data_IF_091826637331
#
_entry.id   IF_091826637331
#
_cell.length_a   1.000
_cell.length_b   1.000
_cell.length_c   1.000
_cell.angle_alpha   90.00
_cell.angle_beta   90.00
_cell.angle_gamma   90.00
#
_symmetry.space_group_name_H-M   'P 1'
#
loop_
_entity.id
_entity.type
_entity.pdbx_description
1 polymer ?
#
# COMPACT_ATOMS: atom_id res chain seq x y z
N UNK A 1 -116.43 -36.61 78.38
CA UNK A 1 -114.51 -36.19 79.04
C UNK A 1 -113.79 -36.99 78.75
N UNK A 2 -114.02 -39.01 78.76
CA UNK A 2 -112.98 -39.76 78.38
C UNK A 2 -112.48 -39.32 76.99
N UNK A 3 -113.17 -39.35 75.81
CA UNK A 3 -113.01 -38.81 74.20
C UNK A 3 -112.43 -37.77 74.07
N UNK A 4 -112.53 -36.80 74.83
CA UNK A 4 -111.81 -35.37 74.68
C UNK A 4 -110.73 -35.65 75.37
N UNK A 5 -109.96 -36.47 76.12
CA UNK A 5 -108.51 -36.53 76.99
C UNK A 5 -107.97 -37.78 75.81
N UNK A 6 -108.35 -38.29 75.12
CA UNK A 6 -107.70 -39.40 74.06
C UNK A 6 -107.50 -38.48 72.62
N UNK A 7 -108.45 -37.39 72.60
CA UNK A 7 -108.34 -36.76 71.54
C UNK A 7 -107.37 -35.48 71.52
N UNK A 8 -106.97 -35.16 73.42
CA UNK A 8 -105.88 -34.31 73.47
C UNK A 8 -104.85 -35.06 73.25
N UNK A 9 -104.51 -36.44 74.12
CA UNK A 9 -103.49 -37.09 73.71
C UNK A 9 -102.66 -37.26 72.20
N UNK A 10 -103.60 -37.81 71.24
CA UNK A 10 -103.49 -37.36 69.63
C UNK A 10 -102.74 -36.84 69.03
N UNK A 11 -103.04 -35.68 69.80
CA UNK A 11 -102.99 -34.03 68.97
C UNK A 11 -101.71 -33.72 70.16
N UNK A 12 -101.36 -34.25 71.23
CA UNK A 12 -100.10 -33.92 71.74
C UNK A 12 -98.98 -34.70 70.93
N UNK A 13 -99.59 -36.05 70.89
CA UNK A 13 -98.38 -37.38 69.55
C UNK A 13 -98.35 -36.49 68.57
N UNK A 14 -99.17 -36.17 67.72
CA UNK A 14 -98.78 -35.19 66.30
C UNK A 14 -97.83 -34.23 66.80
N UNK A 15 -98.25 -33.42 67.31
CA UNK A 15 -97.26 -31.60 67.85
C UNK A 15 -96.18 -32.14 67.82
N UNK A 16 -95.45 -33.17 69.11
CA UNK A 16 -94.43 -33.97 69.25
C UNK A 16 -94.02 -34.62 68.36
N UNK A 17 -94.25 -35.04 67.30
CA UNK A 17 -93.24 -35.34 65.82
C UNK A 17 -93.46 -34.39 64.83
N UNK A 18 -94.44 -33.40 64.94
CA UNK A 18 -93.91 -31.79 64.28
C UNK A 18 -92.79 -31.64 64.70
N UNK A 19 -92.41 -31.32 66.35
CA UNK A 19 -91.58 -30.53 66.69
C UNK A 19 -90.13 -31.26 65.92
N UNK A 20 -90.10 -32.63 66.52
CA UNK A 20 -88.94 -33.67 66.13
C UNK A 20 -88.76 -33.68 64.74
N UNK A 21 -89.71 -33.34 63.67
CA UNK A 21 -89.49 -33.36 62.20
C UNK A 21 -89.02 -31.51 61.67
N UNK A 22 -89.48 -30.88 62.34
CA UNK A 22 -88.99 -29.42 62.35
C UNK A 22 -87.36 -29.49 63.28
N UNK A 23 -87.57 -29.42 63.87
CA UNK A 23 -85.81 -29.86 64.90
C UNK A 23 -84.72 -29.99 63.54
N UNK A 24 -84.80 -31.47 63.08
CA UNK A 24 -83.99 -31.89 62.06
C UNK A 24 -84.07 -31.44 60.94
N UNK A 25 -85.12 -30.98 60.02
CA UNK A 25 -84.74 -30.06 58.94
C UNK A 25 -84.26 -28.15 59.47
N UNK A 26 -84.37 -27.85 60.45
CA UNK A 26 -83.27 -27.04 61.43
C UNK A 26 -82.13 -27.38 61.54
N UNK A 27 -81.81 -28.26 61.55
CA UNK A 27 -80.78 -28.96 61.44
C UNK A 27 -79.66 -29.54 60.53
N UNK A 28 -80.79 -29.64 59.32
CA UNK A 28 -79.95 -30.26 57.92
C UNK A 28 -79.73 -28.34 57.17
N UNK A 29 -80.98 -27.58 57.56
CA UNK A 29 -80.45 -26.37 56.93
C UNK A 29 -79.34 -25.42 57.62
N UNK A 30 -79.09 -25.63 58.72
CA UNK A 30 -77.61 -25.15 59.34
C UNK A 30 -76.65 -26.06 58.87
N UNK A 31 -76.28 -27.13 58.79
CA UNK A 31 -75.41 -27.72 58.23
C UNK A 31 -75.05 -27.16 56.48
N UNK A 32 -75.96 -27.40 55.51
CA UNK A 32 -75.96 -26.53 53.90
C UNK A 32 -75.67 -25.15 54.49
N UNK A 33 -76.33 -24.24 55.26
CA UNK A 33 -76.01 -22.88 55.29
C UNK A 33 -73.75 -22.97 55.99
N UNK A 34 -73.77 -24.18 56.77
CA UNK A 34 -72.32 -24.09 57.15
C UNK A 34 -71.31 -24.23 55.63
N UNK A 35 -71.81 -25.47 55.31
CA UNK A 35 -71.18 -25.88 53.84
C UNK A 35 -71.16 -24.47 53.12
N UNK A 36 -71.91 -23.76 52.70
CA UNK A 36 -72.13 -22.91 51.47
C UNK A 36 -71.55 -21.74 52.19
N UNK A 37 -71.01 -21.15 53.23
CA UNK A 37 -70.51 -20.49 53.77
C UNK A 37 -68.86 -20.73 53.41
N UNK A 38 -68.77 -21.98 53.74
CA UNK A 38 -67.20 -22.64 53.79
C UNK A 38 -66.82 -22.57 52.41
N UNK A 39 -68.01 -22.36 50.96
CA UNK A 39 -67.55 -22.69 49.86
C UNK A 39 -67.19 -21.51 49.32
N UNK A 40 -67.88 -20.32 49.84
CA UNK A 40 -67.96 -18.71 49.36
C UNK A 40 -66.56 -18.25 50.36
N UNK A 41 -66.10 -18.79 51.77
CA UNK A 41 -64.89 -18.11 52.02
C UNK A 41 -63.98 -18.78 51.43
N UNK A 42 -63.56 -20.02 50.57
CA UNK A 42 -62.50 -20.71 49.49
C UNK A 42 -62.85 -19.64 48.25
N UNK A 43 -64.07 -19.23 47.39
CA UNK A 43 -63.74 -18.52 46.55
C UNK A 43 -63.52 -17.06 46.91
N UNK A 44 -63.65 -16.64 47.76
CA UNK A 44 -63.35 -15.54 48.15
C UNK A 44 -61.67 -15.34 48.54
N UNK A 45 -61.12 -16.14 48.70
CA UNK A 45 -59.74 -16.45 48.87
C UNK A 45 -59.17 -16.55 47.55
N UNK A 46 -59.81 -17.15 46.30
CA UNK A 46 -59.46 -17.78 45.36
C UNK A 46 -59.99 -16.41 44.27
N UNK A 47 -60.54 -14.96 44.66
CA UNK A 47 -61.00 -14.16 43.71
C UNK A 47 -59.40 -13.47 44.29
N UNK A 48 -58.67 -13.19 45.35
CA UNK A 48 -57.99 -12.29 46.06
C UNK A 48 -56.59 -13.07 45.44
N UNK A 49 -56.09 -13.73 45.16
CA UNK A 49 -55.22 -14.44 44.63
C UNK A 49 -54.97 -14.04 43.30
N UNK A 50 -56.22 -14.11 42.45
CA UNK A 50 -56.45 -13.64 40.93
C UNK A 50 -56.10 -12.32 41.32
N UNK A 51 -56.72 -11.64 41.77
CA UNK A 51 -56.64 -10.45 41.63
C UNK A 51 -55.36 -9.79 41.65
N UNK A 52 -54.50 -10.36 42.99
CA UNK A 52 -52.84 -10.47 43.13
C UNK A 52 -52.43 -10.70 41.92
N UNK A 53 -52.75 -11.46 41.45
CA UNK A 53 -51.71 -11.81 39.63
C UNK A 53 -52.42 -11.14 38.69
N UNK A 54 -53.81 -10.29 38.47
CA UNK A 54 -54.02 -9.70 37.62
C UNK A 54 -52.98 -8.17 37.90
N UNK A 55 -52.89 -7.67 39.22
CA UNK A 55 -51.69 -6.54 39.39
C UNK A 55 -50.92 -6.62 39.05
N UNK A 56 -50.19 -7.74 39.17
CA UNK A 56 -48.29 -8.46 38.85
C UNK A 56 -48.29 -7.95 37.59
N UNK A 57 -49.51 -8.77 36.65
CA UNK A 57 -49.23 -8.96 35.10
C UNK A 57 -49.80 -7.65 34.78
N UNK A 58 -50.61 -6.95 34.84
CA UNK A 58 -50.43 -5.05 34.69
C UNK A 58 -49.07 -4.70 34.71
N UNK A 59 -48.23 -5.04 35.86
CA UNK A 59 -46.80 -4.02 35.86
C UNK A 59 -46.53 -4.57 35.52
N UNK A 60 -46.06 -6.19 35.13
CA UNK A 60 -45.39 -6.37 34.22
C UNK A 60 -45.68 -6.07 32.53
N UNK A 61 -46.52 -5.78 31.83
CA UNK A 61 -47.36 -5.42 30.71
C UNK A 61 -46.72 -3.86 30.32
N UNK A 62 -46.83 -3.31 31.92
CA UNK A 62 -46.15 -1.76 31.79
C UNK A 62 -44.98 -1.81 31.81
N UNK A 63 -43.50 -2.44 32.68
CA UNK A 63 -42.18 -2.79 32.20
C UNK A 63 -41.75 -3.09 30.46
N UNK A 64 -42.77 -3.96 30.46
CA UNK A 64 -42.88 -4.72 28.70
C UNK A 64 -42.68 -3.18 27.70
N UNK A 65 -44.05 -2.32 28.06
CA UNK A 65 -44.12 -1.55 26.64
C UNK A 65 -43.21 -0.36 27.34
N UNK A 66 -42.22 0.33 28.47
CA UNK A 66 -41.44 0.84 28.88
C UNK A 66 -40.20 0.34 27.66
N UNK A 67 -39.54 -1.02 27.92
CA UNK A 67 -38.62 -1.57 27.53
C UNK A 67 -38.63 -1.70 25.82
N UNK A 68 -39.78 -1.81 25.17
CA UNK A 68 -40.10 -1.74 24.08
C UNK A 68 -40.05 -0.82 23.39
N UNK A 69 -40.56 1.02 23.99
CA UNK A 69 -39.85 1.96 23.79
C UNK A 69 -38.98 2.74 23.64
N UNK A 70 -37.84 2.19 24.87
CA UNK A 70 -36.62 2.31 24.69
C UNK A 70 -36.03 1.67 23.82
N UNK A 71 -36.01 0.40 23.54
CA UNK A 71 -35.61 -0.28 21.76
C UNK A 71 -35.90 0.53 20.76
N UNK A 72 -37.20 0.66 20.82
CA UNK A 72 -37.43 1.65 19.21
C UNK A 72 -37.04 2.73 19.53
N UNK A 73 -36.82 4.08 20.17
CA UNK A 73 -35.63 4.93 20.02
C UNK A 73 -34.11 4.45 20.22
N UNK A 74 -33.90 3.22 20.86
CA UNK A 74 -32.29 3.14 20.63
C UNK A 74 -32.49 2.65 18.80
N UNK A 75 -32.89 2.14 18.42
CA UNK A 75 -33.25 1.77 16.56
C UNK A 75 -33.06 2.75 16.00
N UNK A 76 -34.10 3.55 16.54
CA UNK A 76 -34.10 5.19 15.65
C UNK A 76 -32.70 5.57 15.77
N UNK A 77 -32.06 5.53 16.39
CA UNK A 77 -30.88 6.59 16.56
C UNK A 77 -29.92 5.66 16.22
N UNK A 78 -29.83 4.37 15.98
CA UNK A 78 -28.86 3.55 15.19
C UNK A 78 -29.24 3.52 13.71
N UNK A 79 -30.52 3.79 13.49
CA UNK A 79 -30.69 3.98 11.83
C UNK A 79 -29.91 5.34 11.48
N UNK A 80 -30.21 6.42 12.02
CA UNK A 80 -29.71 7.75 12.15
C UNK A 80 -27.99 8.22 12.00
N UNK A 81 -27.38 7.04 12.79
CA UNK A 81 -25.87 6.86 13.08
C UNK A 81 -25.21 6.22 12.04
N UNK A 82 -25.99 4.93 11.06
CA UNK A 82 -25.50 4.52 10.17
C UNK A 82 -26.32 5.30 8.65
N UNK A 83 -27.04 5.89 8.74
CA UNK A 83 -27.08 7.02 7.76
C UNK A 83 -25.97 7.82 7.74
N UNK A 84 -26.09 9.24 8.64
CA UNK A 84 -24.59 9.47 8.51
C UNK A 84 -23.68 8.73 8.21
N UNK A 85 -22.74 8.04 8.83
CA UNK A 85 -22.19 6.56 8.52
C UNK A 85 -21.74 7.04 6.86
N UNK A 86 -23.19 5.91 6.29
CA UNK A 86 -23.20 5.86 4.79
C UNK A 86 -23.13 7.44 3.63
N UNK A 87 -23.51 8.74 4.74
CA UNK A 87 -23.48 10.22 3.69
C UNK A 87 -21.46 10.15 3.75
N UNK A 88 -20.95 10.38 4.79
CA UNK A 88 -19.64 10.52 5.16
C UNK A 88 -18.65 9.32 4.09
N UNK A 89 -19.38 8.21 3.90
CA UNK A 89 -18.55 7.04 3.52
C UNK A 89 -18.69 7.47 1.77
N UNK A 90 -19.82 8.10 1.17
CA UNK A 90 -19.85 8.48 0.47
C UNK A 90 -18.96 9.97 -0.58
N UNK A 91 -18.97 10.44 0.29
CA UNK A 91 -18.27 11.65 0.15
C UNK A 91 -16.34 11.33 0.49
N UNK A 92 -16.34 10.39 1.46
CA UNK A 92 -14.80 10.11 0.93
C UNK A 92 -14.55 9.10 -0.56
N UNK A 93 -15.65 8.69 -0.69
CA UNK A 93 -15.08 7.62 -1.65
C UNK A 93 -15.23 8.81 -3.33
N UNK A 94 -16.23 9.88 -2.89
CA UNK A 94 -15.98 10.86 -4.42
C UNK A 94 -14.47 11.73 -3.99
N UNK A 95 -14.09 11.74 -3.21
CA UNK A 95 -13.30 12.73 -3.05
C UNK A 95 -11.89 11.70 -3.47
N UNK A 96 -11.35 10.44 -2.75
CA UNK A 96 -10.64 9.58 -3.56
C UNK A 96 -10.72 9.55 -5.13
N UNK A 97 -11.98 9.55 -5.50
CA UNK A 97 -12.14 9.30 -7.46
C UNK A 97 -11.46 10.37 -7.72
N UNK A 98 -12.04 11.61 -7.24
CA UNK A 98 -11.09 12.60 -7.83
C UNK A 98 -9.72 13.01 -7.52
N UNK A 99 -9.43 12.52 -6.69
CA UNK A 99 -7.70 12.54 -6.01
C UNK A 99 -7.06 11.71 -7.47
N UNK A 100 -7.75 10.36 -7.57
CA UNK A 100 -7.03 9.05 -8.55
C UNK A 100 -6.95 10.00 -9.77
N UNK A 101 -7.78 10.22 -10.60
CA UNK A 101 -8.27 10.79 -11.65
C UNK A 101 -6.97 12.02 -11.73
N UNK A 102 -6.77 13.46 -10.97
CA UNK A 102 -6.07 14.08 -11.32
C UNK A 102 -4.49 13.71 -10.49
N UNK A 103 -4.07 11.95 -9.73
CA UNK A 103 -3.12 11.95 -9.95
C UNK A 103 -2.65 11.12 -11.46
N UNK A 104 -3.90 10.45 -12.00
CA UNK A 104 -3.48 9.61 -13.64
C UNK A 104 -3.46 10.73 -14.58
N UNK A 105 -3.69 11.58 -14.68
CA UNK A 105 -3.78 12.96 -15.37
C UNK A 105 -1.87 13.41 -15.19
N UNK A 106 -1.65 13.76 -13.37
CA UNK A 106 -0.39 14.06 -13.41
C UNK A 106 0.50 12.98 -13.65
N UNK A 107 0.34 12.25 -13.43
CA UNK A 107 1.26 10.96 -14.02
C UNK A 107 1.53 11.02 -15.90
N UNK A 108 0.20 10.82 -16.25
CA UNK A 108 1.15 10.94 -17.92
C UNK A 108 1.45 12.80 -18.16
N UNK A 109 1.24 13.36 -17.67
CA UNK A 109 2.05 14.36 -17.73
C UNK A 109 3.32 14.52 -17.45
N UNK A 110 3.89 13.43 -16.56
CA UNK A 110 5.15 13.22 -16.21
C UNK A 110 5.93 12.82 -17.09
N UNK A 111 4.97 11.51 -17.23
CA UNK A 111 5.51 10.68 -18.21
C UNK A 111 6.07 11.48 -19.60
N UNK A 112 4.94 12.13 -20.27
CA UNK A 112 5.10 12.64 -21.56
C UNK A 112 6.67 13.71 -20.96
N UNK A 113 6.86 14.26 -20.17
CA UNK A 113 8.07 14.98 -20.42
C UNK A 113 9.15 13.99 -20.00
N UNK A 114 8.83 13.56 -19.26
CA UNK A 114 10.80 12.20 -19.24
C UNK A 114 10.84 11.73 -20.59
N UNK A 115 9.63 11.48 -21.12
CA UNK A 115 10.27 10.72 -22.61
C UNK A 115 10.16 11.86 -23.58
N UNK A 116 10.54 13.11 -23.84
CA UNK A 116 11.16 13.81 -24.16
C UNK A 116 12.83 14.48 -23.43
N UNK A 117 13.22 14.32 -22.31
CA UNK A 117 14.59 14.46 -22.38
C UNK A 117 15.48 13.59 -22.02
N UNK A 118 15.08 12.18 -21.13
CA UNK A 118 15.84 10.81 -21.22
C UNK A 118 15.32 9.69 -21.42
N UNK A 119 15.43 8.56 -22.30
CA UNK A 119 15.15 7.48 -22.48
C UNK A 119 16.24 6.73 -22.32
N UNK A 120 15.75 5.52 -21.57
CA UNK A 120 16.44 4.44 -21.12
C UNK A 120 15.95 3.51 -21.64
N UNK A 121 16.98 2.88 -22.38
CA UNK A 121 16.46 0.88 -22.93
C UNK A 121 16.76 0.11 -21.43
N UNK A 122 16.50 -1.20 -22.55
CA UNK A 122 16.72 -2.50 -21.42
C UNK A 122 18.28 -2.85 -20.92
N UNK A 123 18.77 -2.34 -21.81
CA UNK A 123 20.43 -2.60 -21.81
C UNK A 123 21.10 -1.42 -20.63
N UNK A 124 20.58 -0.48 -20.36
CA UNK A 124 20.90 0.52 -19.42
C UNK A 124 21.27 1.98 -20.27
N UNK A 125 21.58 1.98 -21.53
CA UNK A 125 21.91 2.73 -22.34
C UNK A 125 20.80 4.21 -22.82
N UNK A 126 21.41 5.31 -22.46
CA UNK A 126 20.40 6.58 -22.03
C UNK A 126 20.72 7.47 -23.41
N UNK A 127 19.60 7.99 -24.07
CA UNK A 127 19.25 8.47 -25.26
C UNK A 127 18.97 9.93 -24.46
N UNK A 128 19.78 11.28 -24.62
CA UNK A 128 19.11 12.45 -24.42
C UNK A 128 19.35 13.10 -25.43
N UNK A 129 18.31 13.63 -25.46
CA UNK A 129 18.02 14.66 -26.71
C UNK A 129 18.27 16.10 -25.86
N UNK A 130 19.60 16.48 -26.23
CA UNK A 130 20.09 17.88 -25.95
C UNK A 130 21.47 17.48 -25.52
N UNK A 131 21.72 18.28 -24.50
CA UNK A 131 23.49 18.59 -24.04
C UNK A 131 23.43 18.06 -22.58
N UNK A 132 24.25 16.74 -22.38
CA UNK A 132 24.81 16.14 -21.44
C UNK A 132 25.76 16.92 -20.61
N UNK A 133 25.61 16.99 -19.67
CA UNK A 133 26.66 17.98 -18.74
C UNK A 133 27.12 17.10 -17.72
N UNK A 134 28.04 16.90 -17.82
CA UNK A 134 28.80 16.01 -16.21
C UNK A 134 30.45 17.21 -15.97
N UNK A 135 30.48 16.85 -15.04
CA UNK A 135 32.04 17.03 -14.21
C UNK A 135 33.01 16.37 -14.64
N UNK A 136 32.61 14.99 -14.69
CA UNK A 136 33.84 13.57 -15.34
C UNK A 136 32.48 12.58 -15.83
N UNK A 137 33.13 12.17 -16.53
CA UNK A 137 32.68 11.29 -17.57
C UNK A 137 33.52 9.83 -17.32
N UNK A 138 33.42 8.67 -17.13
CA UNK A 138 34.41 7.61 -16.97
C UNK A 138 33.74 6.55 -18.05
N UNK A 139 34.54 6.28 -19.27
CA UNK A 139 33.51 5.11 -20.43
C UNK A 139 34.66 4.59 -20.73
N UNK A 140 34.44 3.89 -21.05
CA UNK A 140 35.65 2.66 -21.81
C UNK A 140 35.98 3.57 -23.31
N UNK A 141 34.93 4.01 -23.87
CA UNK A 141 34.90 4.74 -25.35
C UNK A 141 33.98 5.75 -25.58
N UNK A 142 34.52 6.41 -25.96
CA UNK A 142 33.51 7.97 -26.46
C UNK A 142 33.79 7.40 -28.23
N UNK A 143 32.49 7.39 -28.85
CA UNK A 143 32.57 7.78 -30.31
C UNK A 143 31.26 9.01 -30.50
N UNK A 144 32.15 9.94 -31.58
CA UNK A 144 31.46 11.44 -31.67
C UNK A 144 31.51 11.71 -33.04
N UNK A 145 30.78 12.45 -33.78
CA UNK A 145 31.01 12.35 -34.76
C UNK A 145 31.41 13.66 -35.20
N UNK A 146 32.15 14.58 -33.52
CA UNK A 146 33.05 15.94 -33.66
C UNK A 146 32.82 16.08 -32.11
N UNK A 147 34.07 16.60 -32.09
CA UNK A 147 34.64 16.75 -30.61
C UNK A 147 34.89 18.66 -30.53
N UNK A 148 34.37 19.08 -29.93
CA UNK A 148 35.34 20.44 -29.69
C UNK A 148 35.54 20.82 -28.26
N UNK A 149 37.07 20.42 -28.16
CA UNK A 149 37.66 20.76 -26.46
C UNK A 149 38.42 22.03 -26.72
N UNK A 150 38.73 22.64 -25.68
CA UNK A 150 39.65 24.17 -25.40
C UNK A 150 41.00 23.62 -24.87
N UNK A 151 41.28 22.16 -24.40
CA UNK A 151 42.25 21.45 -24.11
C UNK A 151 41.80 20.06 -23.95
N UNK A 152 42.61 19.44 -24.42
CA UNK A 152 43.14 17.88 -24.51
C UNK A 152 44.57 16.95 -23.86
N UNK A 153 43.83 15.82 -22.91
CA UNK A 153 45.23 15.55 -22.70
C UNK A 153 44.97 13.68 -22.67
N UNK A 154 46.21 13.35 -23.21
CA UNK A 154 45.85 11.91 -23.60
C UNK A 154 46.81 11.27 -22.09
N UNK A 155 46.45 10.25 -21.71
CA UNK A 155 46.74 9.59 -20.18
C UNK A 155 47.20 8.05 -20.98
N UNK A 156 48.19 7.84 -21.32
CA UNK A 156 49.20 6.41 -21.60
C UNK A 156 49.03 5.65 -20.44
N UNK A 157 48.06 4.90 -20.01
CA UNK A 157 48.12 3.31 -19.12
C UNK A 157 48.76 2.28 -19.75
N UNK A 158 48.86 1.97 -20.83
CA UNK A 158 50.20 0.83 -21.17
C UNK A 158 50.94 1.63 -22.00
N UNK A 159 51.84 0.93 -21.92
CA UNK A 159 53.22 1.86 -22.66
C UNK A 159 53.24 1.67 -24.02
N UNK A 160 52.77 0.04 -24.17
CA UNK A 160 52.70 -0.19 -25.04
C UNK A 160 51.62 0.09 -26.52
N UNK A 161 50.46 0.87 -26.35
CA UNK A 161 49.44 1.41 -26.52
C UNK A 161 49.38 3.03 -26.55
N UNK A 162 50.52 3.21 -26.65
CA UNK A 162 50.44 4.82 -26.30
C UNK A 162 50.24 5.46 -27.69
N UNK A 163 49.86 6.35 -27.65
CA UNK A 163 49.22 7.07 -29.00
C UNK A 163 50.22 8.55 -29.33
N UNK A 164 50.82 9.13 -27.70
CA UNK A 164 51.50 10.38 -27.66
C UNK A 164 52.59 10.00 -27.08
N UNK A 165 54.20 10.17 -27.12
CA UNK A 165 55.33 10.31 -26.37
C UNK A 165 56.55 10.84 -26.99
N UNK A 166 57.53 10.61 -26.51
CA UNK A 166 59.02 11.47 -27.00
C UNK A 166 59.97 9.60 -27.60
N UNK A 167 60.65 10.38 -28.62
CA UNK A 167 61.96 8.66 -28.61
C UNK A 167 63.33 10.02 -28.87
N UNK A 168 64.02 9.04 -29.22
CA UNK A 168 65.10 9.64 -29.54
C UNK A 168 66.25 9.04 -30.33
N UNK A 169 66.63 9.40 -30.64
CA UNK A 169 67.83 8.98 -32.35
C UNK A 169 68.88 8.94 -31.27
N UNK A 170 69.89 8.50 -31.15
CA UNK A 170 71.39 8.14 -30.50
C UNK A 170 72.29 9.00 -31.85
N UNK A 171 73.03 10.05 -31.20
CA UNK A 171 74.68 10.21 -31.67
C UNK A 171 75.15 8.76 -32.35
N UNK A 172 75.11 9.18 -34.05
CA UNK A 172 75.81 8.64 -34.85
C UNK A 172 74.49 7.13 -35.75
N UNK A 173 73.65 7.32 -35.03
CA UNK A 173 72.54 6.53 -35.15
C UNK A 173 71.67 7.12 -35.77
N UNK A 174 70.84 6.15 -37.45
CA UNK A 174 70.21 6.90 -38.33
C UNK A 174 69.00 6.98 -38.30
N UNK A 175 68.56 6.24 -37.27
CA UNK A 175 66.87 5.70 -36.76
C UNK A 175 66.74 5.03 -35.56
N UNK A 176 65.39 4.78 -34.99
CA UNK A 176 65.28 4.81 -33.92
C UNK A 176 63.42 3.86 -34.00
N UNK A 177 63.18 2.55 -33.45
CA UNK A 177 62.18 2.24 -33.65
C UNK A 177 61.56 2.47 -32.60
N UNK A 178 60.20 3.12 -32.73
CA UNK A 178 59.80 3.31 -31.44
C UNK A 178 58.19 2.17 -31.18
N UNK A 179 58.49 1.24 -30.44
CA UNK A 179 57.52 0.09 -30.09
C UNK A 179 55.95 1.01 -29.39
N UNK A 180 55.08 0.61 -30.43
CA UNK A 180 53.19 1.03 -30.18
C UNK A 180 52.68 0.08 -30.94
N UNK A 181 51.26 -0.59 -30.19
CA UNK A 181 50.27 -1.36 -30.72
C UNK A 181 49.45 -0.48 -31.56
N UNK A 182 49.45 0.84 -31.53
CA UNK A 182 48.17 1.41 -32.04
C UNK A 182 48.92 2.22 -33.67
N UNK A 183 50.05 1.72 -34.03
CA UNK A 183 51.08 1.73 -35.02
C UNK A 183 49.88 1.24 -36.35
N UNK A 184 49.74 1.77 -37.75
CA UNK A 184 49.35 0.42 -38.37
C UNK A 184 49.28 1.35 -39.87
N UNK A 185 49.41 0.87 -41.05
CA UNK A 185 49.51 1.42 -42.26
C UNK A 185 48.67 2.45 -42.79
N UNK A 186 47.44 2.88 -41.93
CA UNK A 186 46.65 3.66 -41.97
C UNK A 186 46.85 5.00 -41.20
N UNK A 187 47.77 4.60 -40.49
CA UNK A 187 48.03 5.69 -39.36
C UNK A 187 48.75 6.76 -39.94
N UNK A 188 48.16 7.95 -39.42
CA UNK A 188 49.11 9.44 -39.49
C UNK A 188 50.00 9.28 -38.26
N UNK A 189 51.33 9.71 -38.37
CA UNK A 189 52.37 9.61 -37.56
C UNK A 189 53.12 10.94 -37.38
N UNK A 190 52.77 11.69 -36.52
CA UNK A 190 53.60 12.94 -36.45
C UNK A 190 54.59 13.33 -35.75
N UNK A 191 55.80 13.56 -35.82
CA UNK A 191 57.18 13.38 -35.00
C UNK A 191 57.44 15.27 -35.11
N UNK A 192 58.30 15.50 -34.01
CA UNK A 192 58.48 16.92 -33.98
C UNK A 192 59.74 17.16 -33.42
N UNK A 193 60.46 17.29 -34.02
CA UNK A 193 62.01 17.05 -33.03
C UNK A 193 61.99 18.55 -32.31
N UNK A 194 62.65 18.21 -31.08
CA UNK A 194 63.06 19.26 -29.86
C UNK A 194 64.67 20.14 -30.26
N UNK A 195 65.22 19.70 -31.02
CA UNK A 195 66.69 20.38 -31.99
C UNK A 195 66.75 20.72 -33.00
N UNK A 196 67.31 21.82 -33.20
CA UNK A 196 67.21 22.26 -34.60
C UNK A 196 67.72 21.56 -36.05
N UNK A 197 67.26 20.67 -36.95
CA UNK A 197 68.12 19.72 -37.44
C UNK A 197 68.05 20.38 -39.44
N UNK A 198 68.95 20.19 -40.00
CA UNK A 198 68.50 20.39 -41.26
C UNK A 198 68.37 19.52 -42.35
N UNK A 199 68.14 18.45 -41.55
CA UNK A 199 67.27 17.44 -42.14
C UNK A 199 66.06 17.26 -41.44
N UNK A 200 65.10 16.37 -42.10
CA UNK A 200 63.67 16.33 -41.56
C UNK A 200 63.87 14.63 -40.85
N UNK A 201 63.00 14.77 -40.01
CA UNK A 201 62.49 13.40 -39.77
C UNK A 201 61.72 12.52 -40.20
N UNK A 202 61.77 11.87 -40.97
CA UNK A 202 60.73 10.42 -41.66
C UNK A 202 60.14 9.51 -41.01
N UNK A 203 58.67 9.01 -40.90
CA UNK A 203 58.33 8.10 -41.19
C UNK A 203 58.85 7.04 -42.24
N UNK A 204 59.62 6.00 -41.59
CA UNK A 204 60.21 5.37 -43.15
C UNK A 204 59.64 3.81 -43.06
N UNK A 205 58.97 3.24 -42.01
CA UNK A 205 58.57 1.83 -41.95
C UNK A 205 57.43 2.11 -40.93
N UNK A 206 56.40 1.23 -40.92
CA UNK A 206 55.55 1.25 -39.78
C UNK A 206 54.95 -0.28 -39.62
N UNK A 207 55.05 -1.29 -38.69
CA UNK A 207 54.83 -2.55 -38.03
C UNK A 207 53.48 -2.56 -37.76
N UNK A 208 52.22 -3.27 -38.11
CA UNK A 208 51.12 -3.22 -37.49
C UNK A 208 51.17 -3.77 -35.94
N UNK A 209 50.38 -2.86 -35.31
CA UNK A 209 50.12 -3.58 -33.66
C UNK A 209 51.65 -3.59 -33.03
N UNK A 210 52.68 -3.12 -33.73
CA UNK A 210 54.16 -3.11 -33.19
C UNK A 210 54.89 -2.36 -33.05
N UNK A 211 55.45 -1.46 -33.99
CA UNK A 211 55.99 -0.40 -34.27
C UNK A 211 56.29 0.69 -35.09
N UNK A 212 56.94 1.62 -35.23
CA UNK A 212 57.07 2.33 -36.43
C UNK A 212 58.23 2.80 -36.20
N UNK A 213 58.78 3.02 -37.45
CA UNK A 213 60.45 3.31 -37.90
C UNK A 213 60.41 5.23 -38.40
N UNK A 214 61.87 5.92 -37.24
CA UNK A 214 61.58 7.48 -37.67
C UNK A 214 63.44 7.15 -37.89
N UNK A 215 63.59 8.07 -38.94
CA UNK A 215 64.82 7.64 -39.92
C UNK A 215 65.43 9.30 -40.16
N UNK A 216 66.79 9.67 -40.55
CA UNK A 216 67.23 10.41 -40.83
C UNK A 216 68.13 9.98 -41.86
N UNK A 217 68.60 11.32 -43.35
CA UNK A 217 69.27 10.55 -44.31
C UNK A 217 71.23 10.81 -43.28
N UNK A 218 71.54 11.46 -42.70
CA UNK A 218 72.77 11.76 -42.94
C UNK A 218 72.54 10.95 -40.92
N UNK A 219 73.84 10.63 -40.69
CA UNK A 219 73.78 10.66 -38.90
C UNK A 219 74.67 12.08 -38.91
N UNK A 220 73.88 11.94 -37.19
CA UNK A 220 74.38 13.48 -36.56
C UNK A 220 75.37 12.79 -35.02
N UNK A 221 75.93 13.88 -35.17
CA UNK A 221 76.85 13.80 -33.50
C UNK A 221 76.31 14.00 -32.62
N UNK A 222 75.01 14.46 -32.16
CA UNK A 222 74.13 14.55 -31.17
C UNK A 222 72.93 14.02 -31.23
N UNK A 223 72.15 13.57 -30.05
CA UNK A 223 71.22 13.21 -29.58
C UNK A 223 69.81 13.89 -30.19
N UNK A 224 69.21 13.38 -30.93
CA UNK A 224 67.98 13.66 -31.97
C UNK A 224 67.02 13.18 -30.74
N UNK A 225 66.67 13.79 -29.62
CA UNK A 225 65.24 14.46 -29.04
C UNK A 225 63.79 14.42 -30.13
N UNK A 226 62.47 14.08 -30.09
CA UNK A 226 61.15 14.24 -30.91
C UNK A 226 60.20 13.91 -30.06
N UNK A 227 58.94 14.81 -30.37
CA UNK A 227 57.87 14.11 -29.66
C UNK A 227 57.30 13.49 -30.49
N UNK A 228 56.64 12.34 -30.87
CA UNK A 228 55.65 11.84 -31.40
C UNK A 228 53.92 11.42 -31.36
N UNK A 229 52.86 11.75 -32.34
CA UNK A 229 51.77 11.58 -32.01
C UNK A 229 51.20 10.45 -33.12
N UNK A 230 50.13 9.94 -32.73
CA UNK A 230 49.47 8.57 -33.85
C UNK A 230 47.98 9.30 -33.98
N UNK A 231 47.71 9.13 -35.13
CA UNK A 231 46.08 9.24 -35.37
C UNK A 231 45.89 8.32 -35.78
N UNK A 232 45.02 7.22 -35.59
CA UNK A 232 44.83 6.27 -36.44
C UNK A 232 43.40 5.98 -36.92
N UNK A 233 43.27 6.05 -38.43
CA UNK A 233 41.53 6.12 -38.92
C UNK A 233 41.41 4.54 -38.16
N UNK A 234 40.07 4.19 -37.82
CA UNK A 234 39.68 2.76 -37.83
C UNK A 234 38.18 2.54 -38.37
#
# INVERSE_FOLDING_TARGET
MQEQQLEIRNSQFAISNLDKKLGDESLTVSDKLTLVGSAINEQEAKIGSLQSQFTDYQLQITEAQTRLLEAENNLAAFEASTTDLLASMMETENMITERLLSHEERIKALENKMANIVTLDETGSAEIAGIFKAKEVETGKVAADGVVAGSYAVRNEEEDSATLGRATIKAGDKFVIVPTKVANEAAQIFVTPKVPLIQSLAVTETLDDESFKVEIKEPIDEDIIFSWWILSEK
#
